data_IF_998269175229
#
_entry.id   IF_998269175229
#
_cell.length_a   1.000
_cell.length_b   1.000
_cell.length_c   1.000
_cell.angle_alpha   90.00
_cell.angle_beta   90.00
_cell.angle_gamma   90.00
#
_symmetry.space_group_name_H-M   'P 1'
#
loop_
_entity.id
_entity.type
_entity.pdbx_description
1 polymer ?
#
# COMPACT_ATOMS: atom_id res chain seq x y z
N UNK A 1 3.94 14.14 -10.96
CA UNK A 1 3.39 13.37 -10.23
C UNK A 1 3.28 13.59 -8.72
N UNK A 2 2.05 13.52 -8.24
CA UNK A 2 1.65 13.43 -6.80
C UNK A 2 1.84 12.22 -5.79
N UNK A 3 3.23 11.81 -5.11
CA UNK A 3 3.74 11.38 -4.78
C UNK A 3 2.77 11.04 -2.91
N UNK A 4 2.06 12.07 -2.80
CA UNK A 4 1.54 11.98 -1.41
C UNK A 4 -0.08 11.33 -1.63
N UNK A 5 -0.08 10.37 -0.75
CA UNK A 5 -1.20 9.49 -0.52
C UNK A 5 -1.23 9.32 0.87
N UNK A 6 -2.91 8.81 1.60
CA UNK A 6 -3.23 8.70 2.70
C UNK A 6 -3.80 7.12 2.95
N UNK A 7 -4.14 7.01 4.29
CA UNK A 7 -4.60 5.29 3.63
C UNK A 7 -5.94 5.13 3.35
N UNK A 8 -6.89 6.14 3.38
CA UNK A 8 -8.37 6.76 2.67
C UNK A 8 -8.27 6.62 1.15
N UNK A 9 -7.19 6.90 0.40
CA UNK A 9 -6.80 6.39 -0.75
C UNK A 9 -5.94 5.73 -1.48
N UNK A 10 -5.71 4.95 -0.43
CA UNK A 10 -5.21 3.37 -1.23
C UNK A 10 -5.76 2.90 -1.89
N UNK A 11 -5.57 2.22 -3.40
CA UNK A 11 -5.94 1.31 -4.21
C UNK A 11 -5.84 -0.06 -4.26
N UNK A 12 -4.75 -0.29 -4.09
CA UNK A 12 -3.54 -1.34 -3.67
C UNK A 12 -3.51 -2.21 -2.10
N UNK A 13 -3.22 -1.41 -1.49
CA UNK A 13 -3.13 -1.85 0.14
C UNK A 13 -3.91 -1.68 1.23
N UNK A 14 -4.42 -2.58 1.80
CA UNK A 14 -5.27 -2.19 2.73
C UNK A 14 -4.48 -2.60 4.28
N UNK A 15 -4.58 -1.21 4.83
CA UNK A 15 -4.18 -1.24 6.15
C UNK A 15 -5.01 -1.55 7.32
N UNK A 16 -4.56 -2.56 8.62
CA UNK A 16 -5.94 -2.72 9.63
C UNK A 16 -4.83 -3.10 10.63
N UNK A 17 -4.90 -2.45 12.34
CA UNK A 17 -4.14 -2.69 13.42
C UNK A 17 -4.79 -3.19 14.19
N UNK A 18 -4.63 -4.22 14.96
CA UNK A 18 -4.85 -5.03 15.94
C UNK A 18 -3.94 -5.01 16.70
N UNK A 19 -4.32 -3.83 17.68
CA UNK A 19 -3.30 -4.21 19.43
C UNK A 19 -1.46 -3.92 18.72
N UNK A 20 -0.84 -4.84 18.77
CA UNK A 20 0.54 -4.97 18.49
C UNK A 20 1.31 -5.42 17.10
N UNK A 21 0.12 -5.84 16.04
CA UNK A 21 -0.25 -5.93 14.80
C UNK A 21 -0.55 -5.23 13.90
N UNK A 22 0.67 -4.83 13.06
CA UNK A 22 -0.49 -4.59 11.74
C UNK A 22 -0.85 -5.52 10.56
N UNK A 23 -1.55 -5.33 9.55
CA UNK A 23 -1.62 -5.95 8.86
C UNK A 23 -1.63 -5.35 7.68
N UNK A 24 -1.44 -5.79 6.32
CA UNK A 24 -1.33 -5.15 4.97
C UNK A 24 -1.38 -6.35 3.89
N UNK A 25 -2.46 -5.88 3.83
CA UNK A 25 -3.52 -6.65 2.77
C UNK A 25 -3.19 -5.84 1.40
N UNK A 26 -2.40 -6.95 0.05
CA UNK A 26 -2.39 -6.79 -1.09
C UNK A 26 -3.46 -7.19 -1.78
N UNK A 27 -4.47 -5.86 -2.03
CA UNK A 27 -5.52 -6.17 -2.77
C UNK A 27 -5.66 -5.10 -4.07
N UNK A 28 -4.81 -5.72 -5.40
CA UNK A 28 -4.25 -5.26 -6.52
C UNK A 28 -5.59 -4.57 -6.99
N UNK A 29 -5.84 -3.68 -7.32
CA UNK A 29 -7.09 -3.53 -8.44
C UNK A 29 -6.79 -3.58 -9.95
N UNK A 30 -6.40 -4.06 -10.24
CA UNK A 30 -5.67 -4.60 -11.96
C UNK A 30 -6.75 -3.29 -13.07
N UNK A 31 -7.90 -3.33 -12.56
CA UNK A 31 -8.71 -1.68 -13.22
C UNK A 31 -7.71 -0.37 -13.58
N UNK A 32 -7.02 -0.09 -12.62
CA UNK A 32 -6.64 1.21 -12.42
C UNK A 32 -5.40 1.43 -12.79
N UNK A 33 -4.80 1.42 -13.47
CA UNK A 33 -3.44 1.92 -14.26
C UNK A 33 -3.86 3.64 -13.93
N UNK A 34 -2.30 3.74 -13.75
CA UNK A 34 -1.49 4.93 -12.92
C UNK A 34 -1.55 5.62 -13.89
N UNK A 35 -1.72 5.21 -15.12
CA UNK A 35 -1.13 5.65 -16.90
C UNK A 35 -2.43 5.12 -17.84
N UNK A 36 -3.28 5.84 -18.06
CA UNK A 36 -3.38 5.10 -19.53
C UNK A 36 -2.94 4.70 -20.58
N UNK A 37 -2.64 4.03 -21.14
CA UNK A 37 -2.53 3.07 -22.31
C UNK A 37 -1.21 2.51 -21.98
N UNK A 38 -0.40 1.82 -21.06
CA UNK A 38 0.35 0.67 -20.38
C UNK A 38 -0.25 -0.65 -20.25
N UNK A 39 -0.39 -1.43 -21.07
CA UNK A 39 -0.62 -3.07 -20.62
C UNK A 39 0.52 -3.71 -20.09
N UNK A 40 0.32 -3.93 -18.37
CA UNK A 40 0.80 -4.26 -17.80
C UNK A 40 1.01 -5.67 -17.58
N UNK A 41 2.06 -5.95 -18.32
CA UNK A 41 3.09 -7.48 -18.44
C UNK A 41 3.05 -8.19 -16.78
N UNK A 42 2.27 -8.89 -16.34
CA UNK A 42 2.77 -9.80 -15.52
C UNK A 42 4.42 -9.98 -15.23
N UNK A 43 4.62 -9.07 -14.37
CA UNK A 43 5.38 -9.14 -13.26
C UNK A 43 5.88 -7.46 -13.51
N UNK A 44 5.69 -6.57 -14.02
CA UNK A 44 5.72 -4.80 -13.79
C UNK A 44 4.70 -4.59 -12.37
N UNK A 45 5.49 -4.49 -11.43
CA UNK A 45 4.87 -4.21 -10.54
C UNK A 45 4.33 -2.53 -10.61
N UNK A 46 2.73 -2.40 -10.56
CA UNK A 46 2.36 -0.78 -10.76
C UNK A 46 3.34 0.37 -9.35
N UNK A 47 4.22 1.26 -10.31
CA UNK A 47 4.65 2.49 -9.11
C UNK A 47 3.85 2.51 -8.03
N UNK A 48 2.69 2.80 -8.74
CA UNK A 48 1.50 3.02 -7.16
C UNK A 48 1.61 1.91 -5.97
N UNK A 49 1.64 0.80 -6.25
CA UNK A 49 1.60 -0.05 -5.13
C UNK A 49 2.77 0.09 -4.52
N UNK A 50 3.94 0.27 -4.98
CA UNK A 50 5.29 1.06 -4.19
C UNK A 50 5.20 2.21 -3.88
N UNK A 51 4.50 3.02 -3.91
CA UNK A 51 4.07 4.23 -3.39
C UNK A 51 3.29 4.09 -2.31
N UNK A 52 2.35 3.53 -2.25
CA UNK A 52 1.41 3.01 -1.00
C UNK A 52 2.31 2.53 -0.06
N UNK A 53 2.63 1.68 -0.74
CA UNK A 53 3.65 0.69 0.70
C UNK A 53 4.51 1.47 1.16
N UNK A 54 5.17 2.41 0.63
CA UNK A 54 6.13 3.24 1.43
C UNK A 54 5.44 4.08 2.10
N UNK A 55 4.08 4.90 1.87
CA UNK A 55 3.60 5.34 2.51
C UNK A 55 2.85 4.89 4.00
N UNK A 56 2.36 3.85 3.94
CA UNK A 56 1.83 2.56 4.97
C UNK A 56 3.31 2.32 5.97
N UNK A 57 3.94 2.23 5.39
CA UNK A 57 5.23 1.75 6.28
C UNK A 57 5.46 3.05 7.39
N UNK A 58 5.74 4.44 6.30
CA UNK A 58 6.49 5.18 7.15
C UNK A 58 5.14 5.64 7.77
N UNK A 59 3.93 5.52 7.94
CA UNK A 59 3.16 5.72 8.83
C UNK A 59 2.98 4.82 9.96
N UNK A 60 3.42 3.45 9.69
CA UNK A 60 3.14 2.52 10.88
C UNK A 60 4.96 2.95 11.83
N UNK A 61 6.00 3.82 11.58
CA UNK A 61 6.58 4.25 11.74
C UNK A 61 6.08 5.20 12.83
N UNK A 62 5.58 5.92 12.49
CA UNK A 62 5.47 7.36 13.40
C UNK A 62 4.29 7.17 13.23
N UNK A 63 3.48 7.03 13.46
CA UNK A 63 2.00 7.36 14.18
C UNK A 63 1.57 5.65 15.05
N UNK A 64 2.70 4.46 14.82
CA UNK A 64 1.64 3.76 15.44
C UNK A 64 2.56 3.26 16.64
N UNK A 65 3.17 3.84 17.51
CA UNK A 65 4.37 3.10 18.45
C UNK A 65 4.15 1.84 19.51
N UNK A 66 2.86 1.56 18.72
CA UNK A 66 2.44 0.41 19.63
C UNK A 66 2.78 -0.79 18.54
N UNK A 67 2.60 -0.65 17.82
CA UNK A 67 2.98 -1.85 16.80
C UNK A 67 4.36 -2.09 16.53
N UNK A 68 3.97 -3.69 17.05
CA UNK A 68 5.28 -4.12 17.30
C UNK A 68 5.93 -5.73 15.95
N UNK A 69 4.74 -5.57 15.16
CA UNK A 69 4.94 -6.41 13.86
C UNK A 69 4.10 -6.68 13.09
N UNK A 70 4.57 -6.15 11.88
CA UNK A 70 3.86 -6.10 10.42
C UNK A 70 3.76 -7.29 9.85
N UNK A 71 2.28 -7.66 9.22
CA UNK A 71 2.49 -8.67 8.69
C UNK A 71 1.81 -8.65 7.24
N UNK A 72 2.53 -8.58 6.37
CA UNK A 72 2.18 -8.57 4.83
C UNK A 72 1.52 -10.20 4.37
N UNK A 73 0.61 -9.63 3.51
CA UNK A 73 -0.69 -10.78 2.93
C UNK A 73 -0.84 -10.27 1.75
N UNK A 74 -1.14 -11.34 0.71
CA UNK A 74 -2.21 -11.06 -0.16
C UNK A 74 -3.64 -11.52 0.14
#
# INVERSE_FOLDING_TARGET
MNFATSPDQYKHWRLSIDGRVARLSLDVQEDQPLVPGYELKLNSYDLGVDIELYDAVQRLRFEHPEVGAVVITS
#
